data_IF_251089227790
#
_entry.id   IF_251089227790
#
_cell.length_a   1.000
_cell.length_b   1.000
_cell.length_c   1.000
_cell.angle_alpha   90.00
_cell.angle_beta   90.00
_cell.angle_gamma   90.00
#
_symmetry.space_group_name_H-M   'P 1'
#
loop_
_entity.id
_entity.type
_entity.pdbx_description
1 polymer ?
#
# COMPACT_ATOMS: atom_id res chain seq x y z
N UNK A 1 -12.29 -18.84 31.72
CA UNK A 1 -13.07 -17.49 31.53
C UNK A 1 -11.89 -16.36 30.60
N UNK A 2 -10.78 -16.28 31.61
CA UNK A 2 -9.83 -15.39 30.93
C UNK A 2 -9.66 -15.78 29.38
N UNK A 3 -9.43 -17.29 28.99
CA UNK A 3 -8.53 -17.64 27.85
C UNK A 3 -9.71 -17.65 26.76
N UNK A 4 -11.30 -17.62 26.61
CA UNK A 4 -12.34 -17.36 26.35
C UNK A 4 -12.25 -15.87 25.65
N UNK A 5 -12.04 -15.32 26.84
CA UNK A 5 -11.87 -13.55 25.82
C UNK A 5 -10.60 -13.07 25.52
N UNK A 6 -9.42 -14.32 25.57
CA UNK A 6 -7.75 -13.58 24.74
C UNK A 6 -8.07 -14.27 23.53
N UNK A 7 -8.85 -15.63 23.21
CA UNK A 7 -8.86 -15.91 21.74
C UNK A 7 -9.80 -15.02 20.78
N UNK A 8 -10.73 -14.40 21.83
CA UNK A 8 -11.82 -13.61 20.68
C UNK A 8 -10.92 -12.24 20.37
N UNK A 9 -9.91 -11.46 21.08
CA UNK A 9 -9.95 -10.22 21.20
C UNK A 9 -8.18 -9.91 20.66
N UNK A 10 -7.31 -11.51 20.96
CA UNK A 10 -6.35 -11.29 20.19
C UNK A 10 -5.88 -13.37 19.70
N UNK A 11 -6.13 -13.28 18.99
CA UNK A 11 -6.69 -14.97 18.78
C UNK A 11 -5.13 -15.11 17.88
N UNK A 12 -4.00 -14.31 17.61
CA UNK A 12 -2.59 -14.18 17.01
C UNK A 12 -1.75 -14.53 17.85
N UNK A 13 -1.85 -14.12 19.06
CA UNK A 13 -1.46 -14.08 20.42
C UNK A 13 -1.51 -15.46 20.65
N UNK A 14 -2.83 -15.87 20.74
CA UNK A 14 -2.93 -17.65 21.27
C UNK A 14 -1.89 -18.76 20.39
N UNK A 15 -2.75 -17.87 18.78
CA UNK A 15 -1.50 -18.97 17.71
C UNK A 15 0.09 -19.25 18.21
N UNK A 16 0.68 -17.81 18.11
CA UNK A 16 1.64 -17.53 18.96
C UNK A 16 2.47 -18.58 20.13
N UNK A 17 1.28 -18.22 21.23
CA UNK A 17 1.78 -19.72 22.38
C UNK A 17 2.40 -20.58 22.20
N UNK A 18 1.00 -20.68 21.19
CA UNK A 18 0.94 -22.60 20.74
C UNK A 18 1.61 -22.64 18.92
N UNK A 19 2.73 -21.87 19.18
CA UNK A 19 4.08 -21.81 18.04
C UNK A 19 4.77 -23.06 18.09
N UNK A 20 4.95 -24.39 17.35
CA UNK A 20 5.42 -25.57 17.05
C UNK A 20 6.93 -24.87 16.65
N UNK A 21 8.36 -25.46 17.53
CA UNK A 21 9.53 -24.94 16.60
C UNK A 21 10.21 -25.64 14.76
N UNK A 22 9.14 -26.57 15.16
CA UNK A 22 9.11 -27.02 13.10
C UNK A 22 8.93 -26.07 12.77
N UNK A 23 8.00 -25.12 12.79
CA UNK A 23 7.66 -24.02 11.67
C UNK A 23 8.42 -23.18 11.41
N UNK A 24 9.36 -22.87 12.51
CA UNK A 24 10.31 -21.57 12.31
C UNK A 24 11.09 -21.69 10.82
N UNK A 25 11.79 -22.83 10.67
CA UNK A 25 12.19 -22.48 9.70
C UNK A 25 11.69 -22.35 8.47
N UNK A 26 10.86 -23.21 8.13
CA UNK A 26 9.89 -22.36 6.38
C UNK A 26 9.43 -21.32 6.63
N UNK A 27 8.83 -20.79 8.25
CA UNK A 27 8.43 -19.23 8.16
C UNK A 27 9.35 -18.41 7.98
N UNK A 28 10.55 -18.53 8.46
CA UNK A 28 11.57 -17.56 7.92
C UNK A 28 11.85 -17.44 6.83
N UNK A 29 11.59 -18.48 5.78
CA UNK A 29 11.73 -18.79 4.51
C UNK A 29 11.01 -18.05 3.74
N UNK A 30 10.08 -18.17 4.43
CA UNK A 30 8.72 -17.32 3.76
C UNK A 30 8.66 -16.04 4.08
N UNK A 31 8.83 -15.71 5.28
CA UNK A 31 8.74 -14.00 5.53
C UNK A 31 9.98 -13.24 4.89
N UNK A 32 11.19 -14.03 4.50
CA UNK A 32 12.22 -13.64 3.84
C UNK A 32 11.89 -13.20 2.24
N UNK A 33 11.39 -13.98 2.08
CA UNK A 33 10.14 -14.16 0.52
C UNK A 33 9.42 -13.08 0.49
N UNK A 34 8.53 -13.02 1.06
CA UNK A 34 7.81 -11.82 1.37
C UNK A 34 8.49 -10.73 1.71
N UNK A 35 9.43 -10.27 2.52
CA UNK A 35 9.95 -8.77 2.99
C UNK A 35 10.48 -8.55 1.89
N UNK A 36 11.12 -9.40 1.09
CA UNK A 36 12.09 -8.98 -0.49
C UNK A 36 10.78 -8.34 -1.36
N UNK A 37 9.60 -8.66 -1.48
CA UNK A 37 8.42 -7.92 -2.24
C UNK A 37 8.15 -6.97 -1.76
N UNK A 38 7.89 -7.18 -0.43
CA UNK A 38 6.86 -5.88 0.16
C UNK A 38 7.48 -4.70 0.42
N UNK A 39 9.12 -4.91 0.81
CA UNK A 39 9.90 -3.64 0.82
C UNK A 39 9.44 -2.89 -0.62
N UNK A 40 10.37 -3.33 -1.51
CA UNK A 40 9.82 -2.39 -2.97
C UNK A 40 8.19 -1.54 -2.92
N UNK A 41 7.39 -2.64 -2.84
CA UNK A 41 6.24 -2.37 -3.28
C UNK A 41 5.80 -1.22 -2.84
N UNK A 42 5.93 -1.00 -0.75
CA UNK A 42 6.18 -0.49 0.04
C UNK A 42 6.07 1.10 -0.16
N UNK A 43 7.50 1.27 -0.67
CA UNK A 43 7.80 2.06 -1.13
C UNK A 43 7.51 2.83 -2.51
N UNK A 44 7.02 2.00 -3.32
CA UNK A 44 6.16 2.50 -4.53
C UNK A 44 4.93 2.72 -3.86
N UNK A 45 4.35 2.33 -2.90
CA UNK A 45 2.59 2.59 -2.32
C UNK A 45 2.60 4.01 -1.79
N UNK A 46 4.02 4.06 -0.94
CA UNK A 46 4.31 5.65 -0.20
C UNK A 46 4.08 6.60 -1.36
N UNK A 47 4.89 6.31 -2.56
CA UNK A 47 4.69 7.41 -3.49
C UNK A 47 3.46 7.51 -4.04
N UNK A 48 3.10 6.52 -4.35
CA UNK A 48 1.51 6.87 -4.93
C UNK A 48 0.48 7.64 -4.18
N UNK A 49 0.83 7.23 -2.40
CA UNK A 49 -0.55 7.80 -1.73
C UNK A 49 0.24 9.52 -1.66
N UNK A 50 1.57 10.17 -2.29
CA UNK A 50 2.53 11.05 -1.90
C UNK A 50 2.44 11.28 -1.02
N UNK A 51 3.06 9.99 -0.55
CA UNK A 51 3.75 10.28 0.80
C UNK A 51 5.01 10.02 0.98
N UNK A 52 6.16 10.74 2.00
CA UNK A 52 7.68 9.88 2.19
C UNK A 52 7.82 8.56 1.77
N UNK A 53 9.09 7.77 1.26
CA UNK A 53 8.89 6.48 0.77
C UNK A 53 8.83 5.96 2.31
N UNK A 54 9.82 6.17 2.93
CA UNK A 54 10.14 5.95 4.69
C UNK A 54 8.30 5.25 5.17
N UNK A 55 7.68 6.29 5.37
CA UNK A 55 5.96 5.76 5.23
C UNK A 55 5.60 4.58 5.24
N UNK A 56 5.70 4.43 3.81
CA UNK A 56 5.81 3.50 3.20
C UNK A 56 6.25 1.79 4.24
N UNK A 57 7.60 2.05 4.76
CA UNK A 57 8.21 1.13 5.51
C UNK A 57 7.61 1.30 6.48
N UNK A 58 6.75 1.98 7.15
CA UNK A 58 5.99 1.88 8.74
C UNK A 58 5.08 1.42 8.38
N UNK A 59 4.09 1.35 7.31
CA UNK A 59 3.16 0.87 6.95
C UNK A 59 3.10 -0.52 6.94
N UNK A 60 4.10 -1.24 6.46
CA UNK A 60 4.54 -2.62 6.09
C UNK A 60 4.89 -2.93 7.81
N UNK A 61 5.58 -2.39 8.39
CA UNK A 61 6.31 -3.18 9.17
C UNK A 61 5.25 -3.10 10.21
N UNK A 62 4.90 -2.02 11.22
CA UNK A 62 4.18 -1.45 12.25
C UNK A 62 2.64 -2.59 12.57
N UNK A 63 1.83 -2.47 10.90
CA UNK A 63 0.60 -3.08 11.06
C UNK A 63 0.81 -4.95 11.17
N UNK A 64 1.70 -4.94 10.54
CA UNK A 64 2.38 -6.77 10.23
C UNK A 64 2.51 -6.83 12.09
N UNK A 65 3.09 -6.26 12.79
CA UNK A 65 3.19 -6.71 14.29
C UNK A 65 1.94 -6.29 15.12
N UNK A 66 1.33 -5.69 14.50
CA UNK A 66 -0.22 -5.91 15.12
C UNK A 66 -1.10 -6.41 14.48
N UNK A 67 -0.70 -7.04 13.55
CA UNK A 67 -1.63 -8.36 12.90
C UNK A 67 -1.18 -9.73 13.77
N UNK A 68 0.14 -9.92 13.72
CA UNK A 68 0.28 -10.81 13.98
C UNK A 68 0.22 -11.63 15.69
N UNK A 69 -0.79 -10.44 16.38
CA UNK A 69 -1.31 -10.62 18.05
C UNK A 69 -2.78 -10.63 18.08
N UNK A 70 -3.39 -9.48 16.91
CA UNK A 70 -4.79 -9.93 16.62
C UNK A 70 -5.31 -10.29 15.62
N UNK A 71 -5.03 -10.89 14.36
CA UNK A 71 -5.24 -11.27 13.42
C UNK A 71 -5.62 -12.78 13.34
N UNK A 72 -6.52 -13.05 13.06
CA UNK A 72 -7.16 -14.86 13.06
C UNK A 72 -6.57 -15.48 11.97
N UNK A 73 -6.29 -14.61 10.87
CA UNK A 73 -5.33 -15.56 10.02
C UNK A 73 -3.77 -15.82 10.08
N UNK A 74 -3.33 -16.93 9.85
CA UNK A 74 -1.91 -17.16 10.01
C UNK A 74 -1.09 -16.48 9.15
N UNK A 75 -1.96 -16.86 7.78
CA UNK A 75 -1.32 -16.28 6.78
C UNK A 75 -1.47 -15.06 5.60
N UNK A 76 -2.26 -14.55 6.14
CA UNK A 76 -2.82 -13.09 5.90
C UNK A 76 -0.65 -12.33 6.22
N UNK A 77 -1.17 -11.31 5.15
CA UNK A 77 0.06 -10.65 5.55
C UNK A 77 -0.58 -8.86 4.97
N UNK A 78 -0.76 -7.89 6.38
CA UNK A 78 -1.30 -6.94 6.22
C UNK A 78 -0.13 -5.87 5.56
N UNK A 79 -0.47 -4.79 4.90
CA UNK A 79 0.06 -4.22 4.48
C UNK A 79 -0.19 -2.94 3.59
N UNK A 80 0.58 -1.84 2.92
CA UNK A 80 -0.07 -1.03 2.24
C UNK A 80 -0.74 -1.62 1.17
N UNK A 81 -1.92 -0.98 0.15
CA UNK A 81 -2.29 -1.73 -0.69
C UNK A 81 -2.84 -0.69 -1.68
N UNK A 82 -2.50 -1.01 -3.10
CA UNK A 82 -2.49 0.03 -4.04
C UNK A 82 -3.80 0.83 -3.87
N UNK A 83 -5.29 0.18 -3.45
CA UNK A 83 -6.38 0.84 -3.81
C UNK A 83 -6.07 1.64 -3.23
N UNK A 84 -6.20 1.87 -1.43
CA UNK A 84 -5.64 2.67 -0.54
C UNK A 84 -5.24 3.64 -0.58
N UNK A 85 -3.96 3.46 -1.04
CA UNK A 85 -3.06 4.22 -1.68
C UNK A 85 -3.39 5.74 -2.54
N UNK A 86 -3.93 5.42 -3.64
CA UNK A 86 -5.09 5.64 -4.50
C UNK A 86 -6.24 6.54 -4.16
N UNK A 87 -7.09 5.66 -3.01
CA UNK A 87 -8.09 6.63 -2.73
C UNK A 87 -7.23 7.91 -1.83
N UNK A 88 -6.42 7.54 -1.02
CA UNK A 88 -5.83 8.88 -0.10
C UNK A 88 -5.23 9.57 -1.12
N UNK A 89 -4.61 9.26 -1.88
CA UNK A 89 -3.76 10.27 -3.21
C UNK A 89 -5.29 11.55 -3.50
N UNK A 90 -6.11 10.48 -4.24
CA UNK A 90 -7.92 11.04 -5.00
C UNK A 90 -8.20 12.42 -3.73
N UNK A 91 -8.03 12.20 -2.39
CA UNK A 91 -8.83 12.97 -1.61
C UNK A 91 -7.78 13.74 -0.96
N UNK A 92 -6.51 13.62 -0.41
CA UNK A 92 -5.71 14.02 0.53
C UNK A 92 -4.97 15.09 -0.40
N UNK A 93 -4.46 15.14 -1.37
CA UNK A 93 -4.03 15.79 -2.91
C UNK A 93 -4.59 17.23 -2.84
N UNK A 94 -6.09 17.11 -3.37
CA UNK A 94 -6.54 17.90 -3.64
C UNK A 94 -6.68 19.10 -2.32
N UNK A 95 -6.85 18.91 -1.23
CA UNK A 95 -7.23 19.41 0.15
C UNK A 95 -5.77 19.75 0.42
N UNK A 96 -4.45 19.57 0.08
CA UNK A 96 -3.37 20.01 0.75
C UNK A 96 -2.94 21.03 -0.19
N UNK A 97 -3.40 20.91 -1.38
CA UNK A 97 -3.16 22.17 -2.45
C UNK A 97 -1.53 22.38 -2.46
N UNK A 98 -0.94 21.19 -2.52
CA UNK A 98 0.81 21.46 -3.21
C UNK A 98 1.82 21.24 -1.87
N UNK A 99 0.65 21.81 -0.28
CA UNK A 99 1.38 21.69 0.39
C UNK A 99 1.95 20.16 1.41
N UNK A 100 2.89 19.60 1.54
CA UNK A 100 3.80 18.77 1.80
C UNK A 100 3.22 18.71 3.26
N UNK A 101 3.62 19.03 4.04
CA UNK A 101 3.25 19.24 5.82
C UNK A 101 1.68 18.99 5.64
N UNK A 102 1.04 19.66 5.07
CA UNK A 102 -0.57 19.57 5.31
C UNK A 102 -1.34 18.15 4.43
N UNK A 103 -0.28 17.79 3.52
CA UNK A 103 -0.79 16.59 2.91
C UNK A 103 -0.23 15.34 3.48
N UNK A 104 1.00 15.34 4.50
CA UNK A 104 0.88 14.13 5.78
C UNK A 104 0.14 14.24 6.85
N UNK A 105 -0.27 15.62 7.32
CA UNK A 105 -1.16 15.67 8.30
C UNK A 105 -2.65 15.11 8.24
N UNK A 106 -2.86 15.36 6.97
CA UNK A 106 -4.18 14.96 6.31
C UNK A 106 -3.91 13.23 6.09
N UNK A 107 -3.54 12.77 5.57
CA UNK A 107 -2.88 11.40 5.42
C UNK A 107 -3.01 11.07 6.90
N UNK A 108 -2.93 11.34 7.69
CA UNK A 108 -2.29 10.42 9.14
C UNK A 108 -3.46 10.63 9.73
N UNK A 109 -4.52 11.91 9.62
CA UNK A 109 -6.03 11.53 10.17
C UNK A 109 -7.02 10.96 9.59
N UNK A 110 -7.24 10.78 8.37
CA UNK A 110 -7.80 10.07 7.63
C UNK A 110 -7.34 8.90 7.93
N UNK A 111 -6.11 8.38 8.02
CA UNK A 111 -6.05 6.81 8.05
C UNK A 111 -6.36 6.55 10.01
N UNK A 112 -5.98 7.45 10.78
CA UNK A 112 -6.44 7.30 12.26
C UNK A 112 -8.18 6.92 11.93
N UNK A 113 -8.81 7.97 11.36
CA UNK A 113 -10.32 8.38 10.87
C UNK A 113 -10.78 6.74 10.67
N UNK A 114 -10.11 6.08 9.41
CA UNK A 114 -10.82 4.82 8.75
C UNK A 114 -10.33 3.91 10.33
N UNK A 115 -9.19 3.78 11.04
CA UNK A 115 -9.17 2.87 11.54
C UNK A 115 -10.36 3.21 12.73
N UNK A 116 -10.91 4.38 13.15
CA UNK A 116 -11.87 4.17 13.78
C UNK A 116 -13.57 3.94 13.46
N UNK A 117 -13.14 4.26 12.13
CA UNK A 117 -14.39 3.40 11.47
C UNK A 117 -14.64 2.28 11.20
N UNK A 118 -13.77 1.58 11.21
CA UNK A 118 -13.26 -0.16 11.09
C UNK A 118 -13.44 -0.35 12.48
N UNK A 119 -13.13 -0.20 13.80
CA UNK A 119 -13.25 -0.27 15.24
C UNK A 119 -14.80 -0.03 15.32
N UNK A 120 -15.13 0.71 15.01
CA UNK A 120 -17.21 1.28 15.45
C UNK A 120 -17.76 0.19 14.36
N UNK A 121 -17.24 -0.20 13.39
CA UNK A 121 -17.99 -1.43 12.35
C UNK A 121 -17.70 -2.96 12.89
N UNK A 122 -16.55 -2.94 13.87
CA UNK A 122 -16.20 -4.23 14.55
C UNK A 122 -17.19 -4.67 15.68
N UNK A 123 -17.38 -3.45 16.66
CA UNK A 123 -18.30 -3.13 18.06
C UNK A 123 -19.97 -3.72 17.03
N UNK A 124 -20.02 -2.81 16.06
CA UNK A 124 -21.70 -3.39 16.04
C UNK A 124 -21.49 -4.70 15.17
N UNK A 125 -20.34 -5.36 14.86
CA UNK A 125 -20.30 -6.90 14.13
C UNK A 125 -20.72 -6.69 12.71
N UNK A 126 -20.40 -5.81 11.81
CA UNK A 126 -20.75 -5.05 10.65
C UNK A 126 -20.02 -6.00 9.64
N UNK A 127 -18.88 -6.62 10.32
CA UNK A 127 -18.30 -8.09 9.49
C UNK A 127 -19.62 -9.09 8.48
N UNK A 128 -20.24 -8.60 8.77
CA UNK A 128 -21.39 -9.82 8.09
C UNK A 128 -21.92 -8.51 6.99
N UNK A 129 -21.51 -7.63 6.58
CA UNK A 129 -21.31 -6.57 5.10
C UNK A 129 -20.29 -7.22 4.14
N UNK A 130 -19.01 -8.04 4.53
CA UNK A 130 -18.62 -8.28 3.95
C UNK A 130 -18.82 -9.30 3.05
N UNK A 131 -20.39 -9.96 3.26
CA UNK A 131 -21.14 -11.21 3.24
C UNK A 131 -21.93 -10.55 1.87
N UNK A 132 -22.31 -9.77 1.69
CA UNK A 132 -22.94 -8.51 1.38
C UNK A 132 -22.77 -8.08 -0.71
N UNK A 133 -21.43 -8.32 -0.74
CA UNK A 133 -20.38 -7.49 -1.75
C UNK A 133 -19.98 -8.42 -2.70
N UNK A 134 -21.21 -8.51 -3.71
CA UNK A 134 -20.95 -9.44 -5.07
C UNK A 134 -19.84 -9.31 -5.88
N UNK A 135 -19.27 -10.09 -6.33
CA UNK A 135 -17.81 -10.80 -7.19
C UNK A 135 -17.84 -9.74 -7.95
N UNK A 136 -19.23 -9.03 -8.78
CA UNK A 136 -18.80 -8.32 -9.58
C UNK A 136 -18.71 -6.15 -9.31
N UNK A 137 -19.19 -6.50 -7.97
CA UNK A 137 -18.96 -4.84 -7.66
C UNK A 137 -17.07 -4.78 -6.92
N UNK A 138 -16.64 -5.77 -6.62
CA UNK A 138 -15.42 -6.04 -6.54
C UNK A 138 -14.90 -5.95 -7.69
N UNK A 139 -15.09 -6.86 -8.92
CA UNK A 139 -14.05 -6.83 -9.84
C UNK A 139 -14.12 -5.45 -10.74
N UNK A 140 -15.34 -4.45 -10.50
CA UNK A 140 -15.76 -3.25 -10.99
C UNK A 140 -14.62 -2.22 -10.00
N UNK A 141 -14.18 -2.28 -8.69
CA UNK A 141 -13.59 -1.70 -7.53
C UNK A 141 -12.17 -1.88 -8.45
N UNK A 142 -11.54 -2.84 -8.66
CA UNK A 142 -10.42 -3.57 -8.63
C UNK A 142 -9.95 -3.11 -10.22
N UNK A 143 -10.21 -3.05 -11.26
CA UNK A 143 -10.33 -2.84 -12.60
C UNK A 143 -10.41 -1.19 -12.51
N UNK A 144 -10.91 -0.48 -11.78
CA UNK A 144 -11.04 0.57 -11.70
C UNK A 144 -10.20 1.71 -11.06
N UNK A 145 -9.56 0.85 -9.92
CA UNK A 145 -8.61 1.41 -9.13
C UNK A 145 -7.50 0.98 -10.13
N UNK A 146 -7.22 0.06 -10.61
CA UNK A 146 -5.91 -0.38 -11.79
C UNK A 146 -5.65 0.50 -13.08
N UNK A 147 -6.96 0.61 -13.33
CA UNK A 147 -6.52 2.22 -14.28
C UNK A 147 -6.23 3.41 -13.99
N UNK A 148 -6.93 3.63 -13.07
CA UNK A 148 -6.32 4.64 -12.30
C UNK A 148 -4.67 4.65 -11.97
N UNK A 149 -4.65 3.65 -11.41
CA UNK A 149 -3.13 2.89 -11.19
C UNK A 149 -2.17 3.69 -12.07
N UNK A 150 -2.65 2.78 -13.70
CA UNK A 150 -1.79 2.89 -14.96
C UNK A 150 -1.85 4.55 -15.65
N UNK A 151 -2.99 5.12 -15.32
CA UNK A 151 -3.06 5.99 -15.91
C UNK A 151 -2.03 7.72 -14.78
N UNK A 152 -1.83 6.90 -13.62
CA UNK A 152 -1.07 7.30 -12.38
C UNK A 152 0.08 7.55 -13.33
N UNK A 153 0.71 6.11 -13.75
CA UNK A 153 2.02 6.15 -13.56
C UNK A 153 2.74 5.99 -15.06
N UNK A 154 2.25 6.75 -15.72
CA UNK A 154 2.54 6.64 -17.03
C UNK A 154 3.23 7.73 -17.16
N UNK A 155 2.62 8.69 -16.69
CA UNK A 155 3.51 10.19 -16.51
C UNK A 155 4.73 10.23 -15.86
N UNK A 156 4.85 9.48 -14.80
CA UNK A 156 6.53 8.71 -13.94
C UNK A 156 7.32 7.89 -14.82
N UNK A 157 6.38 7.25 -15.51
CA UNK A 157 7.57 6.34 -16.37
C UNK A 157 7.65 7.39 -17.72
N UNK A 158 7.14 8.23 -18.30
CA UNK A 158 7.83 8.79 -19.34
C UNK A 158 8.67 9.97 -19.17
N UNK A 159 8.55 10.26 -17.80
CA UNK A 159 9.54 11.31 -17.08
C UNK A 159 8.60 12.91 -17.24
N UNK A 160 7.54 12.91 -17.58
CA UNK A 160 6.92 14.39 -17.39
C UNK A 160 5.86 14.72 -16.44
N UNK A 161 5.77 15.89 -16.06
CA UNK A 161 5.13 16.49 -15.12
C UNK A 161 3.60 16.96 -15.87
N UNK A 162 2.23 15.84 -15.27
CA UNK A 162 1.11 16.23 -15.77
C UNK A 162 0.47 17.61 -14.48
N UNK A 163 0.03 18.35 -15.00
CA UNK A 163 -0.78 19.45 -14.51
C UNK A 163 -2.66 19.12 -14.18
N UNK A 164 -2.76 18.01 -14.72
CA UNK A 164 -4.18 17.60 -14.77
C UNK A 164 -4.39 16.63 -13.36
N UNK A 165 -5.05 16.70 -12.42
CA UNK A 165 -5.74 15.97 -11.55
C UNK A 165 -6.31 14.82 -11.67
N UNK A 166 -7.49 14.85 -12.87
CA UNK A 166 -8.65 14.06 -12.46
C UNK A 166 -8.30 13.24 -13.76
N UNK A 167 -8.48 11.81 -14.14
CA UNK A 167 -8.25 10.58 -14.75
C UNK A 167 -8.26 10.84 -16.42
N UNK A 168 -9.50 11.49 -16.65
CA UNK A 168 -10.34 11.70 -18.04
C UNK A 168 -9.16 12.64 -18.57
N UNK A 169 -8.59 13.62 -17.48
CA UNK A 169 -8.11 14.86 -18.37
C UNK A 169 -6.59 14.61 -18.47
N UNK A 170 -6.61 13.18 -17.79
CA UNK A 170 -4.70 12.78 -17.79
C UNK A 170 -4.77 12.14 -19.31
N UNK A 171 -6.03 11.43 -19.56
CA UNK A 171 -5.68 10.33 -21.07
C UNK A 171 -5.77 11.41 -21.87
N UNK A 172 -6.49 12.40 -22.21
CA UNK A 172 -6.76 13.56 -23.45
C UNK A 172 -5.60 14.14 -23.64
N UNK A 173 -4.82 14.61 -22.29
CA UNK A 173 -3.51 15.39 -22.35
C UNK A 173 -2.48 13.77 -22.79
N UNK A 174 -2.51 12.78 -22.72
CA UNK A 174 -1.23 11.96 -23.04
C UNK A 174 -1.01 12.42 -24.36
N UNK A 175 -1.44 12.32 -25.66
CA UNK A 175 -0.87 12.53 -26.88
C UNK A 175 0.06 14.09 -27.36
N UNK A 176 -0.44 15.24 -26.34
CA UNK A 176 0.53 16.28 -25.95
C UNK A 176 1.97 16.14 -25.10
N UNK A 177 1.61 15.32 -24.14
CA UNK A 177 2.59 15.25 -23.29
C UNK A 177 3.84 14.38 -23.88
N UNK A 178 3.18 13.25 -24.87
CA UNK A 178 4.37 12.52 -24.79
C UNK A 178 5.41 13.11 -25.72
N UNK A 179 5.31 14.62 -26.33
CA UNK A 179 6.35 14.92 -27.23
C UNK A 179 7.01 15.58 -26.12
N UNK A 180 6.85 15.50 -24.38
CA UNK A 180 7.73 16.01 -23.59
C UNK A 180 8.14 15.54 -22.78
N UNK A 181 8.21 14.23 -23.05
CA UNK A 181 8.85 13.07 -22.50
C UNK A 181 10.54 12.74 -22.13
N UNK A 182 10.49 12.26 -20.89
CA UNK A 182 12.34 12.58 -20.50
C UNK A 182 13.24 11.29 -20.98
N UNK A 183 13.62 11.57 -21.88
CA UNK A 183 14.48 9.75 -22.59
C UNK A 183 14.79 8.79 -21.39
N UNK A 184 15.80 9.57 -20.65
CA UNK A 184 16.72 8.61 -19.99
C UNK A 184 16.09 7.71 -18.71
N UNK A 185 14.37 8.69 -18.46
CA UNK A 185 14.02 8.03 -17.45
C UNK A 185 13.10 7.01 -18.35
N UNK A 186 12.90 7.82 -19.30
CA UNK A 186 12.07 6.17 -20.20
C UNK A 186 13.07 4.84 -20.15
N UNK A 187 14.75 4.95 -20.42
CA UNK A 187 15.43 4.05 -20.76
C UNK A 187 15.58 3.33 -19.18
N UNK A 188 15.46 4.30 -18.34
CA UNK A 188 15.16 3.36 -16.83
C UNK A 188 14.09 2.91 -16.41
N UNK A 189 12.85 3.14 -17.12
CA UNK A 189 11.58 2.56 -16.58
C UNK A 189 11.26 1.12 -17.83
N UNK A 190 11.69 1.52 -19.07
CA UNK A 190 12.04 0.02 -19.74
C UNK A 190 12.99 -0.43 -19.41
N UNK A 191 14.16 -0.21 -18.97
CA UNK A 191 14.99 -0.97 -18.29
C UNK A 191 14.74 -2.01 -16.95
N UNK A 192 13.39 -1.37 -15.99
CA UNK A 192 13.02 -1.69 -15.07
C UNK A 192 11.98 -2.85 -15.39
N UNK A 193 11.24 -2.74 -16.19
CA UNK A 193 10.13 -3.36 -16.89
C UNK A 193 10.93 -4.72 -17.31
N UNK A 194 12.16 -4.97 -18.02
CA UNK A 194 13.15 -6.03 -18.78
C UNK A 194 13.33 -6.50 -17.61
N UNK A 195 13.98 -6.08 -16.36
CA UNK A 195 14.46 -6.88 -15.16
C UNK A 195 13.36 -7.80 -14.34
N UNK A 196 11.78 -6.73 -14.66
CA UNK A 196 10.71 -7.63 -13.85
C UNK A 196 10.51 -8.75 -14.65
N UNK A 197 10.03 -8.24 -15.92
CA UNK A 197 9.74 -9.08 -17.03
C UNK A 197 10.91 -10.52 -16.79
N UNK A 198 12.10 -10.23 -17.11
CA UNK A 198 13.42 -11.12 -17.10
C UNK A 198 13.56 -12.17 -16.17
N UNK A 199 13.43 -11.37 -14.67
CA UNK A 199 13.26 -12.78 -13.61
C UNK A 199 12.31 -13.37 -13.10
N UNK A 200 11.16 -12.75 -13.99
CA UNK A 200 10.09 -13.78 -13.69
C UNK A 200 9.81 -14.69 -14.23
N UNK A 201 10.07 -14.40 -15.71
CA UNK A 201 10.04 -15.94 -16.63
C UNK A 201 11.23 -16.64 -16.90
N UNK A 202 12.51 -16.08 -16.07
CA UNK A 202 13.79 -17.17 -16.26
C UNK A 202 13.44 -18.20 -14.65
N UNK A 203 13.26 -17.43 -13.46
CA UNK A 203 12.86 -17.55 -11.98
C UNK A 203 11.95 -17.06 -11.70
N UNK A 204 10.75 -17.57 -11.35
CA UNK A 204 9.32 -16.74 -11.63
C UNK A 204 9.10 -16.90 -9.45
N UNK A 205 9.98 -18.20 -9.25
CA UNK A 205 10.36 -18.23 -7.72
C UNK A 205 11.09 -16.73 -6.82
N UNK A 206 11.71 -15.75 -7.63
CA UNK A 206 12.89 -14.93 -7.41
C UNK A 206 11.84 -14.05 -6.95
N UNK A 207 12.34 -12.57 -5.87
CA UNK A 207 11.40 -11.91 -5.75
C UNK A 207 11.75 -10.42 -6.77
N UNK A 208 11.12 -10.30 -7.88
CA UNK A 208 11.63 -9.84 -9.43
C UNK A 208 11.71 -8.37 -8.74
N UNK A 209 10.42 -8.08 -8.04
CA UNK A 209 10.59 -6.38 -7.60
C UNK A 209 12.29 -5.71 -6.95
N UNK A 210 12.39 -6.96 -6.50
CA UNK A 210 13.58 -6.52 -4.96
C UNK A 210 14.88 -6.88 -6.26
N UNK A 211 15.06 -7.82 -7.19
CA UNK A 211 16.08 -7.09 -7.66
C UNK A 211 15.81 -5.67 -8.84
N UNK A 212 14.84 -5.58 -9.72
CA UNK A 212 14.82 -4.31 -10.38
C UNK A 212 14.70 -3.06 -9.33
N UNK A 213 14.78 -2.96 -7.80
CA UNK A 213 15.35 -1.97 -7.39
C UNK A 213 16.45 -1.86 -6.88
N UNK A 214 17.26 -2.87 -7.10
CA UNK A 214 18.70 -3.07 -6.25
C UNK A 214 19.32 -2.93 -7.19
N UNK A 215 19.06 -3.35 -8.63
CA UNK A 215 19.74 -3.10 -9.97
C UNK A 215 19.67 -1.95 -10.26
N UNK A 216 18.75 -0.96 -10.58
CA UNK A 216 18.17 0.42 -11.14
C UNK A 216 19.14 1.48 -9.80
N UNK A 217 18.81 1.01 -8.79
CA UNK A 217 19.82 2.20 -7.82
C UNK A 217 20.83 1.55 -7.51
N UNK A 218 21.33 0.74 -7.82
CA UNK A 218 23.31 0.50 -8.40
C UNK A 218 23.21 1.26 -9.74
N UNK A 219 22.64 0.78 -10.72
CA UNK A 219 23.03 1.60 -12.02
C UNK A 219 23.13 3.38 -11.70
N UNK A 220 21.96 3.45 -11.00
CA UNK A 220 21.63 5.03 -10.59
C UNK A 220 22.78 6.18 -9.86
N UNK A 221 23.57 5.16 -8.56
CA UNK A 221 24.76 5.39 -8.00
C UNK A 221 25.86 5.41 -9.03
N UNK A 222 26.18 4.20 -9.88
CA UNK A 222 27.56 3.97 -10.64
C UNK A 222 27.52 5.03 -12.13
N UNK A 223 26.39 5.21 -12.39
CA UNK A 223 26.26 6.43 -13.25
C UNK A 223 26.21 7.92 -13.13
N UNK A 224 25.64 7.92 -11.56
CA UNK A 224 25.43 9.19 -11.53
C UNK A 224 24.02 9.96 -12.43
N UNK A 225 23.15 8.84 -12.34
CA UNK A 225 21.96 9.41 -12.89
C UNK A 225 21.35 10.48 -12.27
N UNK A 226 21.39 11.08 -11.23
CA UNK A 226 20.90 12.28 -11.29
C UNK A 226 21.51 13.43 -11.75
N UNK A 227 22.20 13.47 -12.58
CA UNK A 227 23.00 14.50 -13.41
C UNK A 227 22.37 14.33 -14.60
N UNK A 228 21.79 13.13 -15.37
CA UNK A 228 20.99 13.20 -16.62
C UNK A 228 19.41 13.89 -15.91
N UNK A 229 18.94 14.28 -15.19
CA UNK A 229 17.91 15.08 -14.89
C UNK A 229 16.91 13.44 -14.49
N UNK A 230 17.21 12.59 -13.45
CA UNK A 230 16.67 11.64 -13.83
C UNK A 230 16.07 11.67 -12.18
N UNK A 231 14.65 11.66 -11.82
CA UNK A 231 14.15 12.05 -10.55
C UNK A 231 15.19 10.61 -9.56
N UNK A 232 15.39 10.75 -8.26
CA UNK A 232 15.53 9.71 -7.43
C UNK A 232 14.63 10.04 -6.09
N UNK A 233 14.37 9.02 -5.83
CA UNK A 233 13.78 8.81 -4.56
C UNK A 233 13.90 9.95 -3.66
N UNK A 234 13.74 11.08 -3.27
CA UNK A 234 14.61 12.09 -2.03
C UNK A 234 13.64 11.95 -0.85
N UNK A 235 14.36 12.00 0.31
CA UNK A 235 13.75 12.30 1.50
C UNK A 235 14.28 11.45 2.54
N UNK A 236 15.38 10.55 2.09
CA UNK A 236 16.34 10.39 3.58
C UNK A 236 16.99 11.23 4.05
N UNK A 237 16.42 11.77 5.29
CA UNK A 237 16.85 12.95 5.88
C UNK A 237 17.06 12.36 7.22
N UNK A 238 16.77 11.16 8.05
CA UNK A 238 17.26 10.51 9.08
C UNK A 238 16.60 9.29 9.34
N UNK A 239 17.28 8.34 9.87
CA UNK A 239 16.56 6.81 10.31
C UNK A 239 16.03 7.57 11.85
N UNK A 240 15.20 6.88 12.05
CA UNK A 240 14.27 7.30 13.29
C UNK A 240 12.99 6.82 13.74
N UNK A 241 12.23 6.80 14.64
CA UNK A 241 10.86 6.67 14.65
C UNK A 241 10.11 7.91 14.02
N UNK A 242 9.08 7.89 13.38
CA UNK A 242 8.44 8.76 13.49
C UNK A 242 8.41 9.82 14.35
N UNK A 243 8.43 11.43 13.87
CA UNK A 243 7.64 12.38 14.80
C UNK A 243 6.32 12.58 14.31
N UNK A 244 5.31 12.30 15.03
CA UNK A 244 4.46 12.48 14.71
C UNK A 244 4.06 13.82 15.01
N UNK A 245 4.05 14.94 14.13
CA UNK A 245 3.50 16.28 14.28
C UNK A 245 1.89 16.03 14.62
N UNK A 246 1.40 16.89 15.70
CA UNK A 246 -0.01 16.79 15.99
C UNK A 246 -0.40 17.64 15.07
N UNK A 247 -1.68 17.72 14.27
CA UNK A 247 -2.12 18.17 13.08
C UNK A 247 -2.63 19.80 13.88
N UNK A 248 -1.96 20.67 13.22
CA UNK A 248 -2.37 22.30 13.15
C UNK A 248 -2.99 22.35 11.64
N UNK A 249 -4.18 22.48 11.68
CA UNK A 249 -4.83 22.93 10.52
C UNK A 249 -6.57 22.87 10.87
N UNK A 250 -7.12 23.59 10.14
CA UNK A 250 -8.54 24.27 10.09
C UNK A 250 -9.39 23.31 10.42
N UNK A 251 -10.33 22.99 11.18
CA UNK A 251 -11.26 22.60 11.44
C UNK A 251 -11.82 21.53 10.42
N UNK A 252 -12.16 22.54 9.74
CA UNK A 252 -13.44 22.37 8.46
C UNK A 252 -12.65 21.09 7.93
N UNK A 253 -11.56 20.95 6.99
CA UNK A 253 -10.64 19.87 6.91
C UNK A 253 -11.15 18.69 7.78
N UNK A 254 -11.23 18.32 8.89
CA UNK A 254 -11.83 17.19 9.56
C UNK A 254 -12.55 16.72 9.38
N UNK A 255 -13.71 17.55 8.84
CA UNK A 255 -15.19 17.05 8.41
C UNK A 255 -15.10 16.73 6.72
N UNK A 256 -14.16 17.38 6.00
CA UNK A 256 -14.12 16.65 4.91
C UNK A 256 -13.65 15.82 4.38
N UNK A 257 -13.06 14.50 5.77
CA UNK A 257 -12.47 13.51 5.43
C UNK A 257 -13.40 12.63 6.24
N UNK A 258 -14.66 12.71 7.15
CA UNK A 258 -15.02 11.56 7.21
C UNK A 258 -15.96 10.68 6.46
N UNK A 259 -16.29 11.35 5.28
CA UNK A 259 -17.09 10.59 4.07
C UNK A 259 -16.22 10.02 3.60
N UNK A 260 -14.83 10.28 3.15
CA UNK A 260 -13.73 9.77 2.85
C UNK A 260 -13.38 8.87 3.38
N UNK A 261 -13.18 8.67 4.61
CA UNK A 261 -12.26 8.27 5.50
C UNK A 261 -13.29 6.62 5.78
N UNK A 262 -14.47 6.71 5.79
CA UNK A 262 -15.55 5.84 5.94
C UNK A 262 -15.40 4.64 4.57
N UNK A 263 -15.10 5.79 3.23
CA UNK A 263 -15.03 4.79 2.00
C UNK A 263 -14.04 4.04 2.19
N UNK A 264 -12.77 4.47 2.22
CA UNK A 264 -11.70 3.71 2.62
C UNK A 264 -11.44 2.66 3.44
N UNK A 265 -12.33 3.12 4.63
CA UNK A 265 -12.75 1.97 5.67
C UNK A 265 -13.19 0.55 5.01
N UNK A 266 -14.49 0.73 4.52
CA UNK A 266 -15.21 0.04 3.67
C UNK A 266 -13.77 -0.71 2.79
N UNK A 267 -13.13 -0.20 1.50
CA UNK A 267 -12.34 -0.41 0.48
C UNK A 267 -11.34 -1.39 1.10
N UNK A 268 -10.62 -0.86 2.11
CA UNK A 268 -9.77 -1.72 3.19
C UNK A 268 -10.10 -3.01 3.59
N UNK A 269 -11.05 -3.26 4.26
CA UNK A 269 -12.04 -4.04 4.77
C UNK A 269 -12.30 -5.25 3.88
N UNK A 270 -12.62 -4.80 2.81
CA UNK A 270 -13.00 -5.87 1.66
C UNK A 270 -12.00 -6.43 0.98
N UNK A 271 -11.26 -5.61 0.67
CA UNK A 271 -9.40 -6.01 0.04
C UNK A 271 -8.74 -7.04 1.03
N UNK A 272 -9.15 -6.83 2.61
CA UNK A 272 -8.64 -7.85 3.35
C UNK A 272 -9.46 -8.75 3.56
N UNK A 273 -10.78 -9.09 3.72
CA UNK A 273 -11.54 -9.86 3.98
C UNK A 273 -11.49 -11.09 2.54
N UNK A 274 -11.51 -10.74 1.46
CA UNK A 274 -11.17 -11.28 0.36
C UNK A 274 -10.16 -12.02 0.30
N UNK A 275 -8.89 -11.30 0.74
CA UNK A 275 -7.70 -12.50 0.89
C UNK A 275 -7.61 -13.43 1.92
N UNK A 276 -8.11 -12.91 2.91
CA UNK A 276 -8.20 -13.87 4.23
C UNK A 276 -9.00 -15.32 3.68
N UNK A 277 -10.28 -14.74 3.32
CA UNK A 277 -10.48 -16.05 2.99
C UNK A 277 -10.77 -16.60 2.03
N UNK A 278 -10.13 -16.25 0.80
CA UNK A 278 -9.02 -17.05 0.08
C UNK A 278 -7.83 -17.93 0.49
N UNK A 279 -7.38 -17.09 1.76
CA UNK A 279 -6.32 -18.57 2.24
C UNK A 279 -6.79 -19.41 2.71
N UNK A 280 -8.49 -19.12 3.59
CA UNK A 280 -8.87 -20.13 4.57
C UNK A 280 -9.68 -21.24 3.83
N UNK A 281 -10.21 -20.40 3.13
CA UNK A 281 -10.70 -21.78 1.82
C UNK A 281 -9.77 -22.93 1.41
N UNK A 282 -8.72 -21.99 1.04
CA UNK A 282 -7.48 -22.69 0.72
C UNK A 282 -6.81 -23.67 1.05
N UNK A 283 -7.00 -23.29 2.63
CA UNK A 283 -5.97 -24.22 3.76
C UNK A 283 -6.99 -25.05 4.83
N UNK A 284 -8.59 -24.50 4.91
CA UNK A 284 -9.28 -25.11 5.12
C UNK A 284 -9.64 -24.99 6.73
N UNK A 285 -9.48 -23.69 6.98
CA UNK A 285 -9.85 -22.63 8.27
C UNK A 285 -10.92 -21.81 8.12
N UNK A 286 -11.12 -21.50 9.51
CA UNK A 286 -12.42 -20.23 9.16
C UNK A 286 -11.47 -18.72 9.81
N UNK A 287 -11.76 -18.33 9.16
CA UNK A 287 -11.93 -17.03 9.55
C UNK A 287 -12.62 -15.54 10.20
N UNK A 288 -12.32 -15.08 11.44
CA UNK A 288 -13.39 -14.18 11.97
C UNK A 288 -13.31 -12.73 11.35
N UNK A 289 -14.02 -12.25 10.93
CA UNK A 289 -14.28 -11.38 10.15
C UNK A 289 -14.02 -9.88 11.26
N UNK A 290 -14.93 -10.06 12.75
CA UNK A 290 -14.82 -8.55 13.26
C UNK A 290 -13.83 -8.32 14.22
#
# INVERSE_FOLDING_TARGET
>A
MQWTSLQNVAPGLTNLLAYERSWLKPDIRAGLSVAAVALPVAIAYAELAGVSAIVGLYSCILPMIAYAIFGSSRQLIVGPDAATCAVIAAVVTPLAAGNTELHWQLTIVMTLMMGTWCLIASRFRLGAIADLLSRPILNGLLNGVALTIIVNQISKVLGYTSPSSELIERILALPENLLSSHWPTMGISLLTLLILLGVHYARPNWPAPLFAVVLTTALAWAANLPRFGIETVSGYTGGGLPMVSWPDFKPGLLRDLVIPALNLAVVSFVSMMLTARSFAAKNGYEVDAD
#
